data_IF_626523999851
#
_entry.id   IF_626523999851
#
_cell.length_a   1.000
_cell.length_b   1.000
_cell.length_c   1.000
_cell.angle_alpha   90.00
_cell.angle_beta   90.00
_cell.angle_gamma   90.00
#
_symmetry.space_group_name_H-M   'P 1'
#
loop_
_entity.id
_entity.type
_entity.pdbx_description
1 polymer ?
#
# COMPACT_ATOMS: atom_id res chain seq x y z
N UNK A 1 73.86 -63.60 -14.32
CA UNK A 1 72.80 -63.38 -15.33
C UNK A 1 71.67 -64.07 -14.53
N UNK A 2 70.60 -62.92 -14.69
CA UNK A 2 69.32 -62.77 -13.67
C UNK A 2 68.49 -64.12 -13.67
N UNK A 3 67.91 -63.85 -12.45
CA UNK A 3 66.60 -65.12 -12.38
C UNK A 3 65.54 -64.18 -12.13
N UNK A 4 64.50 -65.50 -12.55
CA UNK A 4 62.95 -64.83 -12.76
C UNK A 4 62.64 -64.54 -11.43
N UNK A 5 60.80 -63.50 -11.08
CA UNK A 5 60.26 -63.46 -10.42
C UNK A 5 58.92 -62.81 -10.77
N UNK A 6 57.76 -63.11 -11.06
CA UNK A 6 56.63 -62.41 -11.76
C UNK A 6 56.02 -61.69 -10.52
N UNK A 7 55.19 -60.70 -10.39
CA UNK A 7 54.22 -59.93 -9.37
C UNK A 7 53.12 -59.26 -9.98
N UNK A 8 52.24 -59.35 -9.34
CA UNK A 8 50.64 -58.95 -9.75
C UNK A 8 50.44 -57.69 -9.77
N UNK A 9 49.44 -57.12 -10.43
CA UNK A 9 48.36 -56.16 -10.46
C UNK A 9 47.30 -56.54 -11.19
N UNK A 10 45.61 -56.38 -10.57
CA UNK A 10 44.60 -56.36 -10.55
C UNK A 10 43.53 -55.40 -10.94
N UNK A 11 42.42 -55.58 -11.63
CA UNK A 11 41.34 -54.76 -11.87
C UNK A 11 39.85 -55.65 -11.71
N UNK A 12 38.87 -55.33 -10.61
CA UNK A 12 37.67 -55.49 -10.09
C UNK A 12 37.10 -55.00 -11.17
N UNK A 13 36.00 -55.64 -11.52
CA UNK A 13 34.53 -55.87 -12.27
C UNK A 13 33.33 -56.01 -11.04
N UNK A 14 32.75 -54.71 -10.82
CA UNK A 14 31.88 -54.62 -9.76
C UNK A 14 30.46 -55.58 -10.81
N UNK A 15 29.49 -56.08 -10.13
CA UNK A 15 28.51 -56.50 -10.60
C UNK A 15 27.55 -55.62 -9.77
N UNK A 16 26.50 -55.24 -10.67
CA UNK A 16 25.30 -54.42 -10.32
C UNK A 16 24.20 -55.85 -10.00
N UNK A 17 23.76 -55.77 -8.60
CA UNK A 17 22.42 -55.73 -8.15
C UNK A 17 20.87 -54.90 -8.21
N UNK A 18 20.08 -55.20 -9.22
CA UNK A 18 18.98 -54.89 -9.22
C UNK A 18 18.15 -54.97 -8.16
N UNK A 19 17.46 -53.89 -7.36
CA UNK A 19 15.86 -54.03 -6.38
C UNK A 19 15.03 -52.76 -6.77
N UNK A 20 14.10 -53.41 -7.08
CA UNK A 20 13.23 -52.84 -7.08
C UNK A 20 12.40 -52.16 -6.04
N UNK A 21 12.57 -51.01 -5.64
CA UNK A 21 11.51 -50.21 -4.69
C UNK A 21 10.63 -50.11 -5.25
N UNK A 22 9.47 -50.46 -4.62
CA UNK A 22 7.94 -49.96 -5.46
C UNK A 22 7.18 -49.15 -4.61
N UNK A 23 7.40 -47.74 -5.37
CA UNK A 23 7.52 -46.56 -4.91
C UNK A 23 6.39 -46.34 -3.64
N UNK A 24 6.02 -46.27 -2.30
CA UNK A 24 4.95 -45.52 -1.68
C UNK A 24 5.11 -44.23 -1.84
N UNK A 25 3.95 -43.52 -2.20
CA UNK A 25 3.29 -42.06 -2.39
C UNK A 25 3.73 -41.86 -1.05
N UNK A 26 4.63 -40.39 -1.56
CA UNK A 26 5.40 -39.92 -0.57
C UNK A 26 4.05 -38.83 -0.04
N UNK A 27 3.56 -39.05 1.22
CA UNK A 27 2.52 -38.63 1.89
C UNK A 27 3.03 -37.30 2.47
N UNK A 28 2.27 -36.11 1.15
CA UNK A 28 2.67 -34.77 1.68
C UNK A 28 2.73 -34.11 3.07
N UNK A 29 3.06 -33.94 3.50
CA UNK A 29 3.17 -33.70 5.11
C UNK A 29 2.28 -32.78 5.29
N UNK A 30 1.85 -33.26 5.79
CA UNK A 30 0.55 -32.46 6.62
C UNK A 30 0.83 -31.26 7.77
N UNK A 31 0.90 -30.22 6.98
CA UNK A 31 0.84 -28.83 7.23
C UNK A 31 1.03 -28.35 8.94
N UNK A 32 1.88 -28.43 10.01
CA UNK A 32 1.66 -28.38 11.02
C UNK A 32 0.57 -27.73 11.44
N UNK A 33 -0.26 -28.94 12.91
CA UNK A 33 -1.36 -27.86 13.25
C UNK A 33 -1.28 -26.92 13.78
N UNK A 34 -2.01 -25.52 13.40
CA UNK A 34 -1.23 -23.98 13.86
C UNK A 34 -2.62 -24.24 15.06
N UNK A 35 -1.24 -24.08 16.14
CA UNK A 35 -1.73 -23.84 17.92
C UNK A 35 -1.93 -22.82 17.88
N UNK A 36 -2.41 -21.68 17.58
CA UNK A 36 -2.29 -20.07 17.84
C UNK A 36 -0.99 -19.81 18.85
N UNK A 37 -0.03 -20.52 19.19
CA UNK A 37 1.47 -20.01 19.93
C UNK A 37 1.74 -18.86 19.28
N UNK A 38 2.95 -17.74 19.44
CA UNK A 38 3.84 -16.81 18.99
C UNK A 38 4.42 -17.58 17.61
N UNK A 39 4.85 -18.71 17.92
CA UNK A 39 5.26 -19.53 16.55
C UNK A 39 4.57 -20.01 15.48
N UNK A 40 3.33 -19.96 15.49
CA UNK A 40 2.50 -20.47 14.73
C UNK A 40 2.55 -20.20 13.26
N UNK A 41 2.72 -20.67 12.64
CA UNK A 41 3.23 -20.31 10.97
C UNK A 41 1.70 -19.84 10.18
N UNK A 42 0.57 -20.01 10.75
CA UNK A 42 -0.23 -19.44 10.06
C UNK A 42 -1.04 -17.87 10.71
N UNK A 43 -0.45 -16.94 11.54
CA UNK A 43 -0.07 -16.19 12.05
C UNK A 43 0.48 -14.76 11.45
N UNK A 44 -0.37 -14.40 10.16
CA UNK A 44 0.77 -13.28 10.06
C UNK A 44 0.68 -12.09 10.88
N UNK A 45 1.98 -11.85 11.15
CA UNK A 45 2.03 -10.72 12.27
C UNK A 45 2.81 -9.20 11.38
N UNK A 46 1.49 -8.06 11.01
CA UNK A 46 1.78 -7.10 10.06
C UNK A 46 2.28 -5.97 11.43
N UNK A 47 3.26 -5.22 10.49
CA UNK A 47 4.23 -4.34 10.77
C UNK A 47 5.41 -4.59 11.88
N UNK A 48 5.68 -3.65 12.30
CA UNK A 48 6.83 -3.72 13.13
C UNK A 48 6.86 -4.66 14.58
N UNK A 49 7.08 -6.01 14.57
CA UNK A 49 7.16 -6.83 15.57
C UNK A 49 8.24 -6.65 16.26
N UNK A 50 8.20 -6.97 17.58
CA UNK A 50 9.45 -7.51 18.48
C UNK A 50 9.36 -8.88 18.54
N UNK A 51 10.11 -10.13 17.99
CA UNK A 51 9.76 -11.42 17.88
C UNK A 51 11.07 -11.95 18.86
N UNK A 52 11.77 -11.22 19.08
CA UNK A 52 13.21 -11.86 19.63
C UNK A 52 13.10 -12.66 20.62
N UNK A 53 11.68 -12.69 22.08
CA UNK A 53 11.21 -13.86 22.69
C UNK A 53 10.14 -14.67 21.67
N UNK A 54 10.55 -16.21 21.49
CA UNK A 54 9.95 -17.23 20.81
C UNK A 54 8.65 -17.48 21.88
N UNK A 55 7.88 -16.51 22.65
CA UNK A 55 6.77 -17.14 23.68
C UNK A 55 6.32 -15.95 24.04
N UNK A 56 6.63 -14.97 23.24
CA UNK A 56 5.89 -13.43 23.55
C UNK A 56 6.27 -12.21 22.48
N UNK A 57 5.16 -11.86 21.60
CA UNK A 57 5.77 -10.84 20.60
C UNK A 57 4.76 -9.32 20.80
N UNK A 58 5.80 -8.39 20.50
CA UNK A 58 5.46 -7.41 21.10
C UNK A 58 5.54 -6.09 19.64
N UNK A 59 3.94 -5.61 19.79
CA UNK A 59 4.11 -4.88 18.46
C UNK A 59 3.83 -3.27 19.19
N UNK A 60 5.15 -2.77 18.42
CA UNK A 60 5.60 -1.43 18.68
C UNK A 60 4.98 0.14 18.51
N UNK A 61 4.29 -0.30 17.15
CA UNK A 61 3.80 0.79 16.66
C UNK A 61 2.10 0.46 16.54
N UNK A 62 1.64 1.64 16.54
CA UNK A 62 -0.15 1.75 16.36
C UNK A 62 -0.86 0.80 15.46
N UNK A 63 -0.09 0.72 14.50
CA UNK A 63 -1.03 0.18 13.22
C UNK A 63 -0.39 -1.40 13.26
N UNK A 64 0.55 -1.99 14.03
CA UNK A 64 0.72 -3.23 14.56
C UNK A 64 -0.68 -4.46 14.44
N UNK A 65 -1.05 -5.09 13.68
CA UNK A 65 -1.90 -6.02 14.04
C UNK A 65 -1.50 -7.70 13.40
N UNK A 66 -1.93 -8.55 14.21
CA UNK A 66 -1.47 -9.77 13.87
C UNK A 66 -3.12 -10.52 13.09
N UNK A 67 -3.18 -11.15 12.02
CA UNK A 67 -3.87 -11.95 10.94
C UNK A 67 -4.08 -13.39 10.96
N UNK A 68 -5.37 -14.35 11.61
CA UNK A 68 -5.06 -15.56 11.50
C UNK A 68 -6.84 -15.92 11.08
N UNK A 69 -7.15 -17.01 10.54
CA UNK A 69 -7.93 -17.70 10.37
C UNK A 69 -8.09 -19.01 11.35
N UNK A 70 -9.37 -19.47 12.25
CA UNK A 70 -9.35 -20.14 13.03
C UNK A 70 -11.15 -21.22 13.00
N UNK A 71 -10.64 -22.65 13.24
CA UNK A 71 -11.92 -23.58 12.85
C UNK A 71 -12.58 -23.54 14.62
N UNK A 72 -13.49 -23.70 14.53
CA UNK A 72 -15.01 -23.50 15.76
C UNK A 72 -15.60 -23.15 16.09
N UNK A 73 -15.99 -22.44 17.29
CA UNK A 73 -17.07 -21.30 17.35
C UNK A 73 -16.23 -20.07 18.78
N UNK A 74 -15.07 -20.94 19.09
CA UNK A 74 -14.95 -19.97 20.52
C UNK A 74 -13.28 -19.69 20.15
N UNK A 75 -12.73 -17.81 20.49
CA UNK A 75 -10.95 -17.96 20.60
C UNK A 75 -11.30 -16.82 21.64
N UNK A 76 -10.00 -17.38 22.30
CA UNK A 76 -9.14 -16.24 23.06
C UNK A 76 -7.79 -15.88 22.98
N UNK A 77 -7.31 -14.65 24.03
CA UNK A 77 -6.22 -14.44 23.57
C UNK A 77 -5.30 -14.55 24.52
N UNK A 78 -3.89 -14.72 24.71
CA UNK A 78 -3.30 -14.69 25.73
C UNK A 78 -2.35 -13.18 25.76
N UNK A 79 -2.80 -12.52 27.08
CA UNK A 79 -2.30 -11.22 27.08
C UNK A 79 -1.46 -11.29 28.72
N UNK A 80 -0.16 -10.33 27.93
CA UNK A 80 0.34 -10.75 29.65
C UNK A 80 0.47 -9.47 30.91
N UNK A 81 0.28 -8.34 30.43
CA UNK A 81 -0.19 -7.04 31.59
C UNK A 81 -1.72 -6.45 30.66
N UNK A 82 -1.96 -5.48 31.93
CA UNK A 82 -3.19 -4.96 31.09
C UNK A 82 -2.52 -3.76 30.13
N UNK A 83 -3.40 -4.52 29.03
CA UNK A 83 -3.58 -3.42 27.76
C UNK A 83 -5.25 -3.04 27.14
N UNK A 84 -5.42 -2.32 26.26
CA UNK A 84 -6.06 -1.91 25.40
C UNK A 84 -6.09 -3.15 24.05
N UNK A 85 -6.36 -3.75 23.69
CA UNK A 85 -6.98 -4.57 22.53
C UNK A 85 -8.00 -4.35 21.71
N UNK A 86 -8.02 -4.61 20.72
CA UNK A 86 -8.82 -4.29 19.43
C UNK A 86 -9.29 -6.06 18.71
N UNK A 87 -10.74 -6.93 18.15
CA UNK A 87 -10.69 -7.56 17.78
C UNK A 87 -11.49 -7.42 16.64
N UNK A 88 -11.27 -7.98 15.74
CA UNK A 88 -12.42 -7.81 14.26
C UNK A 88 -12.12 -9.51 14.17
N UNK A 89 -13.30 -10.10 14.45
CA UNK A 89 -13.94 -11.61 13.74
C UNK A 89 -14.90 -11.37 12.41
N UNK A 90 -14.46 -11.93 11.31
CA UNK A 90 -15.61 -11.80 9.97
C UNK A 90 -15.15 -10.79 9.44
N UNK A 91 -14.73 -9.73 9.50
CA UNK A 91 -14.67 -8.63 8.93
C UNK A 91 -15.44 -7.64 9.49
N UNK A 92 -16.03 -8.00 10.79
CA UNK A 92 -16.94 -7.08 11.53
C UNK A 92 -16.12 -5.87 12.02
N UNK A 93 -17.26 -4.78 12.77
CA UNK A 93 -16.42 -3.61 13.54
C UNK A 93 -15.58 -4.39 14.64
N UNK A 94 -14.70 -3.58 14.86
CA UNK A 94 -13.74 -4.01 16.05
C UNK A 94 -13.92 -3.53 17.43
N UNK A 95 -14.29 -4.57 18.61
CA UNK A 95 -14.63 -4.55 19.81
C UNK A 95 -13.34 -4.89 20.20
N UNK A 96 -13.85 -3.66 21.29
CA UNK A 96 -12.77 -3.02 22.50
C UNK A 96 -12.51 -3.82 23.49
N UNK A 97 -11.05 -4.42 23.74
CA UNK A 97 -11.22 -5.26 24.80
C UNK A 97 -10.13 -4.70 25.85
N UNK A 98 -10.34 -4.58 27.47
CA UNK A 98 -9.34 -4.11 28.30
C UNK A 98 -8.77 -5.51 29.02
N UNK A 99 -7.43 -5.79 29.51
CA UNK A 99 -7.60 -6.62 30.01
C UNK A 99 -6.14 -7.30 30.40
N UNK A 100 -5.83 -8.40 30.93
CA UNK A 100 -4.57 -9.51 31.40
C UNK A 100 -5.01 -10.99 31.26
N UNK A 101 -4.13 -12.09 31.31
CA UNK A 101 -4.43 -13.12 31.13
C UNK A 101 -5.33 -13.67 30.19
N UNK A 102 -5.93 -13.90 30.26
CA UNK A 102 -6.84 -14.71 29.08
C UNK A 102 -7.82 -13.78 28.78
N UNK A 103 -7.88 -13.44 27.61
CA UNK A 103 -9.11 -12.64 27.10
C UNK A 103 -10.11 -13.24 26.22
N UNK A 104 -11.33 -13.30 26.48
CA UNK A 104 -12.52 -13.82 25.64
C UNK A 104 -12.66 -12.50 24.49
N UNK A 105 -12.38 -12.85 23.22
CA UNK A 105 -13.17 -12.47 21.94
C UNK A 105 -14.31 -12.77 21.35
N UNK A 106 -14.86 -13.77 22.11
CA UNK A 106 -15.89 -14.85 21.41
C UNK A 106 -17.29 -14.76 22.89
N UNK A 107 -17.24 -13.73 23.73
CA UNK A 107 -17.93 -14.34 24.76
C UNK A 107 -19.48 -14.52 24.33
N UNK A 108 -20.16 -14.57 23.21
CA UNK A 108 -20.65 -15.38 22.94
C UNK A 108 -20.50 -16.12 21.75
N UNK A 109 -20.64 -17.50 21.87
CA UNK A 109 -20.03 -18.40 20.63
C UNK A 109 -20.55 -17.84 19.38
N UNK A 110 -19.55 -18.13 18.48
CA UNK A 110 -19.85 -17.88 16.89
C UNK A 110 -20.39 -19.44 16.67
N UNK A 111 -21.04 -19.25 15.04
CA UNK A 111 -21.26 -20.39 14.31
C UNK A 111 -20.39 -21.54 14.30
N UNK A 112 -20.72 -23.10 14.18
CA UNK A 112 -18.89 -23.45 13.86
C UNK A 112 -18.68 -23.64 12.79
N UNK A 113 -17.29 -22.85 11.90
CA UNK A 113 -16.98 -22.89 11.22
C UNK A 113 -15.66 -22.40 11.26
N UNK A 114 -15.00 -21.85 9.90
CA UNK A 114 -14.09 -21.33 9.63
C UNK A 114 -14.11 -19.46 9.52
N UNK A 115 -12.92 -19.18 10.85
CA UNK A 115 -13.55 -17.75 11.02
C UNK A 115 -12.17 -17.26 11.00
N UNK A 116 -12.34 -15.58 10.19
CA UNK A 116 -11.31 -14.75 10.77
C UNK A 116 -10.87 -13.96 11.52
N UNK A 117 -9.74 -13.75 12.21
CA UNK A 117 -9.29 -12.98 13.41
C UNK A 117 -8.79 -11.75 13.10
N UNK A 118 -8.80 -10.78 13.11
CA UNK A 118 -7.62 -9.45 13.35
C UNK A 118 -7.85 -9.22 14.90
N UNK A 119 -6.00 -9.04 15.44
CA UNK A 119 -6.16 -8.14 16.51
C UNK A 119 -5.02 -7.17 16.26
N UNK A 120 -5.41 -5.83 16.91
CA UNK A 120 -4.34 -4.84 17.30
C UNK A 120 -4.26 -4.38 18.44
N UNK A 121 -3.08 -3.82 18.49
CA UNK A 121 -3.33 -3.34 20.27
C UNK A 121 -2.50 -1.69 20.61
N UNK A 122 -3.12 -1.16 21.63
CA UNK A 122 -3.30 -0.18 22.32
C UNK A 122 -1.79 0.42 22.17
N UNK A 123 -1.37 1.61 21.16
CA UNK A 123 0.14 1.61 21.19
C UNK A 123 0.50 2.16 22.52
N UNK A 124 1.45 1.92 23.09
CA UNK A 124 2.56 1.89 24.19
C UNK A 124 2.94 3.36 24.01
N UNK A 125 2.54 4.59 23.96
CA UNK A 125 3.15 5.97 23.28
C UNK A 125 2.67 7.47 24.83
N UNK A 126 3.40 8.24 24.66
CA UNK A 126 3.66 9.40 25.67
C UNK A 126 2.90 8.68 26.97
N UNK A 127 1.99 9.70 27.70
CA UNK A 127 1.77 9.36 28.85
C UNK A 127 0.66 8.19 28.85
N UNK A 128 0.42 7.27 28.09
CA UNK A 128 0.14 6.03 28.27
C UNK A 128 0.30 4.96 28.58
N UNK A 129 0.25 4.22 29.76
CA UNK A 129 0.70 2.73 30.60
C UNK A 129 0.09 1.67 29.90
N UNK A 130 0.98 0.66 29.78
CA UNK A 130 0.18 -0.88 29.27
C UNK A 130 1.39 -1.85 28.50
N UNK A 131 0.80 -2.68 28.63
CA UNK A 131 2.32 -3.94 28.15
C UNK A 131 1.51 -4.31 26.67
N UNK A 132 1.31 -4.24 25.69
CA UNK A 132 1.01 -5.00 24.17
C UNK A 132 1.94 -5.75 23.64
N UNK A 133 1.64 -6.99 24.21
CA UNK A 133 2.07 -8.36 24.48
C UNK A 133 1.21 -9.52 23.96
N UNK A 134 1.67 -10.30 22.65
CA UNK A 134 0.94 -11.30 22.74
C UNK A 134 1.78 -12.94 22.64
N UNK A 135 0.95 -13.77 23.61
CA UNK A 135 1.40 -15.10 24.28
C UNK A 135 0.54 -15.91 23.27
N UNK A 136 0.27 -15.86 22.44
CA UNK A 136 -0.70 -17.00 21.56
C UNK A 136 -2.25 -17.10 21.87
N UNK A 137 -3.04 -17.42 20.95
CA UNK A 137 -4.11 -17.88 20.89
C UNK A 137 -4.97 -18.95 21.81
N UNK A 138 -6.04 -19.10 22.53
CA UNK A 138 -6.79 -20.51 23.12
C UNK A 138 -7.95 -20.79 22.32
N UNK A 139 -7.95 -22.13 21.44
CA UNK A 139 -8.87 -22.37 20.80
C UNK A 139 -9.94 -22.86 21.68
N UNK A 140 -10.62 -23.50 20.90
CA UNK A 140 -11.99 -24.59 21.58
C UNK A 140 -11.25 -26.08 21.28
N UNK A 141 -11.40 -26.75 22.12
CA UNK A 141 -11.11 -28.32 21.83
C UNK A 141 -11.68 -29.09 20.33
N UNK A 142 -10.22 -29.20 19.82
CA UNK A 142 -10.15 -30.08 18.50
C UNK A 142 -10.01 -29.06 17.44
N UNK A 143 -10.19 -27.85 17.63
CA UNK A 143 -10.23 -26.49 16.88
C UNK A 143 -8.68 -26.08 16.42
N UNK A 144 -8.37 -25.51 15.37
CA UNK A 144 -6.98 -25.21 14.60
C UNK A 144 -6.80 -23.88 13.91
N UNK A 145 -5.74 -23.33 14.12
CA UNK A 145 -5.51 -22.05 13.13
C UNK A 145 -5.52 -22.57 11.74
N UNK A 146 -5.83 -22.05 11.02
CA UNK A 146 -4.88 -21.88 9.58
C UNK A 146 -4.64 -20.62 8.68
N UNK A 147 -4.14 -20.53 7.75
CA UNK A 147 -3.73 -19.01 7.01
C UNK A 147 -4.71 -17.74 6.66
N UNK A 148 -4.79 -16.95 6.89
CA UNK A 148 -6.19 -16.53 6.37
C UNK A 148 -5.50 -16.05 4.95
N UNK A 149 -6.67 -15.57 4.24
CA UNK A 149 -6.71 -14.92 2.74
C UNK A 149 -5.08 -13.79 2.93
N UNK A 150 -4.70 -14.02 1.67
CA UNK A 150 -3.68 -13.70 1.50
C UNK A 150 -3.47 -11.77 0.82
N UNK A 151 -3.22 -10.83 1.14
CA UNK A 151 -3.05 -9.70 1.00
C UNK A 151 -1.84 -9.44 0.03
N UNK A 152 -2.51 -8.49 -1.41
CA UNK A 152 -1.53 -8.64 -2.23
C UNK A 152 -0.48 -7.54 -2.40
N UNK A 153 -0.63 -6.55 -0.95
CA UNK A 153 0.32 -6.11 -0.80
C UNK A 153 1.10 -5.15 0.55
N UNK A 154 1.87 -4.10 1.02
CA UNK A 154 1.12 -3.66 2.03
C UNK A 154 2.09 -2.55 2.06
N UNK A 155 1.20 -1.23 2.43
CA UNK A 155 1.14 0.26 2.66
C UNK A 155 1.44 0.28 4.20
N UNK A 156 2.71 1.45 3.98
CA UNK A 156 2.92 1.85 5.41
C UNK A 156 2.83 3.38 5.59
N UNK A 157 1.61 3.51 6.53
CA UNK A 157 1.36 5.10 6.90
C UNK A 157 2.16 5.97 7.91
N UNK A 158 2.60 6.91 7.41
CA UNK A 158 4.20 7.32 8.58
C UNK A 158 3.95 8.56 8.67
N UNK A 159 4.00 9.28 9.73
CA UNK A 159 3.07 10.07 10.56
C UNK A 159 3.16 10.79 11.87
N UNK A 160 2.70 11.56 12.52
CA UNK A 160 2.45 11.64 13.79
C UNK A 160 0.94 11.66 14.63
N UNK A 161 0.31 11.96 15.71
CA UNK A 161 -0.84 11.90 16.33
C UNK A 161 -2.01 11.34 15.37
N UNK A 162 -2.00 12.48 13.78
CA UNK A 162 -3.36 12.15 13.40
C UNK A 162 -3.16 10.69 12.71
N UNK A 163 -1.96 10.50 12.05
CA UNK A 163 -1.61 8.79 11.80
C UNK A 163 -1.58 8.01 12.73
N UNK A 164 -1.74 8.33 14.07
CA UNK A 164 -1.74 7.26 15.43
C UNK A 164 -3.12 7.20 15.49
N UNK A 165 -4.20 8.15 15.21
CA UNK A 165 -5.39 7.85 15.36
C UNK A 165 -6.06 8.51 16.32
N UNK A 166 -5.33 9.82 17.02
CA UNK A 166 -5.32 10.54 18.35
C UNK A 166 -7.20 11.20 17.65
N UNK A 167 -7.89 10.77 19.07
CA UNK A 167 -9.47 11.53 19.03
C UNK A 167 -9.99 10.90 18.11
N UNK A 168 -9.76 9.61 17.70
CA UNK A 168 -10.82 9.22 16.91
C UNK A 168 -10.74 7.38 18.40
N UNK A 169 -12.60 6.79 17.73
CA UNK A 169 -12.94 6.33 19.14
C UNK A 169 -11.85 5.26 19.15
N UNK A 170 -11.24 4.15 18.57
CA UNK A 170 -10.22 3.27 18.68
C UNK A 170 -9.04 3.71 18.40
N UNK A 171 -8.63 4.92 18.08
CA UNK A 171 -7.14 4.68 18.00
C UNK A 171 -6.83 4.51 16.82
N UNK A 172 -5.83 3.51 16.48
CA UNK A 172 -5.16 2.87 15.53
C UNK A 172 -6.09 2.21 14.44
N UNK A 173 -6.96 1.70 15.21
CA UNK A 173 -8.31 0.79 14.42
C UNK A 173 -9.66 1.25 13.51
N UNK A 174 -9.50 2.98 13.99
CA UNK A 174 -10.40 3.63 13.29
C UNK A 174 -9.89 4.75 12.79
N UNK A 175 -8.55 5.37 12.53
CA UNK A 175 -7.57 5.49 12.12
C UNK A 175 -7.84 5.74 10.40
N UNK A 176 -7.13 6.81 9.67
CA UNK A 176 -7.49 6.58 7.94
C UNK A 176 -6.40 6.07 7.41
N UNK A 177 -5.30 5.49 7.96
CA UNK A 177 -4.25 4.46 7.23
C UNK A 177 -4.83 3.04 7.43
N UNK A 178 -5.60 2.77 8.64
CA UNK A 178 -6.15 0.94 8.70
C UNK A 178 -7.48 0.75 8.17
N UNK A 179 -8.57 1.73 8.13
CA UNK A 179 -9.56 2.44 6.87
C UNK A 179 -9.08 1.75 5.76
N UNK A 180 -8.11 2.60 5.00
CA UNK A 180 -7.62 2.45 3.81
C UNK A 180 -6.85 1.34 3.68
N UNK A 181 -6.56 0.63 4.40
CA UNK A 181 -5.97 -0.32 4.34
C UNK A 181 -6.41 -1.51 3.94
N UNK A 182 -7.55 -1.66 5.18
CA UNK A 182 -8.95 -2.95 4.73
C UNK A 182 -9.76 -2.79 4.01
N UNK A 183 -9.89 -1.40 3.31
CA UNK A 183 -11.05 -1.43 1.80
C UNK A 183 -9.64 -1.36 1.48
N UNK A 184 -9.03 -1.44 0.59
CA UNK A 184 -8.13 -1.88 -0.25
C UNK A 184 -7.58 -3.21 -0.42
N UNK A 185 -8.22 -3.73 0.73
CA UNK A 185 -7.77 -5.69 1.22
C UNK A 185 -6.16 -5.83 1.00
N UNK A 186 -5.16 -4.78 1.43
CA UNK A 186 -4.18 -4.59 1.31
C UNK A 186 -3.63 -4.63 2.98
N UNK A 187 -2.18 -5.54 3.52
CA UNK A 187 -1.75 -5.26 4.35
C UNK A 187 -1.26 -4.05 5.01
N UNK A 188 -0.96 -3.32 6.14
CA UNK A 188 -0.84 -1.93 6.25
C UNK A 188 -0.43 -1.71 7.65
N UNK A 189 0.67 -0.71 7.93
CA UNK A 189 0.94 -0.22 9.17
C UNK A 189 1.34 0.70 9.46
N UNK A 190 0.90 1.40 10.34
CA UNK A 190 0.66 2.69 10.96
C UNK A 190 2.29 3.38 11.53
N UNK A 191 3.22 3.79 11.16
CA UNK A 191 4.43 3.96 11.81
C UNK A 191 4.84 5.47 12.56
N UNK A 192 3.42 5.95 13.16
CA UNK A 192 3.40 7.24 13.87
C UNK A 192 3.25 6.82 15.49
N UNK A 193 3.27 8.32 16.05
CA UNK A 193 3.66 8.30 17.30
C UNK A 193 3.03 9.84 17.64
N UNK A 194 1.93 9.87 18.19
CA UNK A 194 1.37 11.41 19.02
C UNK A 194 2.38 12.57 19.13
N UNK A 195 2.42 13.74 18.42
CA UNK A 195 3.45 14.76 18.23
C UNK A 195 4.68 14.78 17.97
N UNK A 196 5.01 13.61 16.82
CA UNK A 196 6.38 13.53 16.21
C UNK A 196 6.14 14.68 15.02
N UNK A 197 7.20 15.14 15.10
CA UNK A 197 8.01 15.96 14.16
C UNK A 197 8.23 15.22 12.58
N UNK A 198 8.77 16.04 11.38
CA UNK A 198 9.53 15.22 10.23
C UNK A 198 10.75 15.07 10.56
N UNK A 199 11.45 16.70 11.28
CA UNK A 199 12.72 16.93 11.56
C UNK A 199 13.13 17.46 13.13
N UNK A 200 13.98 16.24 13.86
CA UNK A 200 14.52 16.35 15.29
C UNK A 200 14.77 17.72 15.43
N UNK A 201 14.27 18.34 16.80
CA UNK A 201 14.62 19.78 17.24
C UNK A 201 15.29 19.50 18.50
N UNK A 202 15.59 20.70 18.76
CA UNK A 202 16.72 20.92 20.15
C UNK A 202 15.87 21.12 21.27
N UNK A 203 14.54 21.75 21.16
CA UNK A 203 13.48 21.20 22.09
C UNK A 203 13.04 20.38 22.21
N UNK A 204 13.14 18.82 21.53
CA UNK A 204 13.23 17.52 21.79
C UNK A 204 11.71 16.90 21.15
N UNK A 205 11.29 17.23 19.86
CA UNK A 205 10.70 17.09 19.15
C UNK A 205 11.32 15.93 18.74
N UNK A 206 10.58 14.08 18.89
CA UNK A 206 10.86 13.19 18.33
C UNK A 206 10.50 13.21 16.98
N UNK A 207 11.85 12.37 16.13
CA UNK A 207 11.35 12.92 14.50
C UNK A 207 11.27 11.88 13.81
N UNK A 208 10.38 11.73 12.68
CA UNK A 208 10.72 10.65 11.70
C UNK A 208 12.01 10.28 10.95
N UNK A 209 12.78 11.06 10.71
CA UNK A 209 13.75 11.09 9.94
C UNK A 209 14.77 10.03 10.74
N UNK A 210 14.44 9.94 12.39
CA UNK A 210 15.13 8.79 13.29
C UNK A 210 14.30 7.93 13.41
N UNK A 211 12.82 7.72 13.70
CA UNK A 211 12.38 6.93 14.32
C UNK A 211 11.68 6.04 13.38
N UNK A 212 11.42 6.32 12.37
CA UNK A 212 11.07 5.47 10.87
C UNK A 212 12.00 4.66 10.89
N UNK A 213 13.21 4.39 11.00
CA UNK A 213 13.83 3.42 11.30
C UNK A 213 14.33 2.12 11.90
N UNK A 214 13.42 3.04 13.04
CA UNK A 214 13.79 1.69 14.35
C UNK A 214 12.70 0.91 14.23
N UNK A 215 12.71 -0.34 15.17
CA UNK A 215 11.54 -1.11 15.39
C UNK A 215 10.74 -0.55 16.41
N UNK A 216 11.19 0.51 17.54
CA UNK A 216 10.10 0.67 17.99
C UNK A 216 10.32 2.84 17.77
N UNK A 217 8.87 3.25 18.43
CA UNK A 217 9.12 4.72 18.20
C UNK A 217 9.68 5.31 19.49
N UNK A 218 10.70 5.22 20.25
CA UNK A 218 11.43 5.38 21.34
C UNK A 218 11.48 4.42 22.50
N UNK A 219 10.94 3.41 22.42
CA UNK A 219 11.20 2.16 23.77
C UNK A 219 12.23 2.18 24.33
N UNK A 220 13.23 2.06 25.16
CA UNK A 220 14.26 1.80 25.82
C UNK A 220 14.58 0.44 25.08
N UNK A 221 16.09 0.65 24.81
CA UNK A 221 16.61 -1.10 24.19
C UNK A 221 15.90 -1.47 22.61
N UNK A 222 15.77 -0.37 21.79
CA UNK A 222 14.94 -0.90 20.49
C UNK A 222 16.13 -0.60 19.62
N UNK A 223 15.73 -1.72 18.33
CA UNK A 223 17.25 -2.46 17.55
C UNK A 223 16.34 -1.13 16.51
N UNK A 224 17.25 -0.92 15.41
CA UNK A 224 17.13 -0.38 14.09
C UNK A 224 16.16 -1.57 13.29
N UNK A 225 15.51 -1.27 12.78
CA UNK A 225 13.97 -2.03 11.84
C UNK A 225 14.68 -2.46 10.91
N UNK A 226 14.85 -4.06 11.13
CA UNK A 226 15.45 -5.55 10.04
C UNK A 226 14.29 -4.88 9.12
N UNK A 227 14.39 -3.84 7.70
CA UNK A 227 13.54 -3.90 6.91
C UNK A 227 13.73 -5.05 5.79
N UNK A 228 14.24 -6.35 5.91
CA UNK A 228 14.33 -7.64 5.32
C UNK A 228 12.33 -8.48 5.25
N UNK A 229 12.42 -7.78 6.22
CA UNK A 229 10.67 -8.93 7.01
C UNK A 229 9.45 -8.49 6.29
N UNK A 230 9.70 -7.16 5.33
CA UNK A 230 8.97 -6.59 4.26
C UNK A 230 9.74 -5.93 3.64
N UNK A 231 9.08 -5.61 2.55
CA UNK A 231 8.79 -4.59 1.48
C UNK A 231 7.21 -4.00 1.61
N UNK A 232 7.52 -2.63 1.58
CA UNK A 232 6.41 -1.71 0.99
C UNK A 232 5.54 -1.31 -0.60
N UNK A 233 4.70 -1.73 -0.98
CA UNK A 233 4.26 -1.78 -2.05
C UNK A 233 4.18 0.10 -2.21
N UNK A 234 3.77 0.62 -1.36
CA UNK A 234 3.19 1.91 -0.74
C UNK A 234 3.24 2.79 0.39
N UNK A 235 4.21 4.16 0.50
CA UNK A 235 4.29 4.50 1.46
C UNK A 235 3.44 5.99 1.71
N UNK A 236 2.83 6.17 2.72
CA UNK A 236 2.32 7.14 2.79
C UNK A 236 2.17 8.17 3.96
N UNK A 237 3.04 9.53 3.72
CA UNK A 237 3.21 10.12 4.40
C UNK A 237 2.56 11.59 4.84
N UNK A 238 1.95 11.66 6.42
CA UNK A 238 1.50 12.98 6.59
C UNK A 238 2.28 13.28 7.90
N UNK A 239 3.33 13.99 7.85
CA UNK A 239 3.99 14.92 8.76
C UNK A 239 4.32 16.94 8.01
N UNK A 240 4.29 17.28 9.06
CA UNK A 240 4.23 19.09 9.19
C UNK A 240 3.96 19.47 10.24
N UNK A 241 2.76 18.30 10.77
CA UNK A 241 1.75 19.00 11.66
C UNK A 241 2.72 20.07 13.02
N UNK A 242 3.52 19.36 13.29
CA UNK A 242 3.85 19.81 14.71
C UNK A 242 5.01 20.53 14.35
N UNK A 243 5.98 20.44 13.34
CA UNK A 243 7.68 20.88 12.70
C UNK A 243 7.34 22.82 13.28
N UNK A 244 6.67 23.04 12.89
CA UNK A 244 6.24 24.99 12.64
C UNK A 244 6.40 25.21 14.28
N UNK A 245 5.72 24.72 15.13
CA UNK A 245 5.97 24.80 16.84
C UNK A 245 6.87 24.53 17.51
N UNK A 246 7.99 23.57 16.62
CA UNK A 246 9.05 23.11 17.17
C UNK A 246 10.43 23.98 16.66
N UNK A 247 10.19 24.95 15.49
CA UNK A 247 10.77 26.01 15.05
C UNK A 247 11.67 25.70 13.79
N UNK A 248 10.89 24.79 13.44
CA UNK A 248 11.55 24.36 12.13
C UNK A 248 11.17 25.58 10.79
N UNK A 249 12.27 26.05 10.21
CA UNK A 249 12.05 26.83 9.01
C UNK A 249 12.08 26.21 7.88
N UNK A 250 11.11 26.84 6.79
CA UNK A 250 10.54 26.73 5.72
C UNK A 250 11.43 25.60 4.65
N UNK A 251 12.57 26.31 4.59
CA UNK A 251 13.77 26.00 4.12
C UNK A 251 14.35 24.85 4.53
N UNK A 252 14.02 24.50 5.70
CA UNK A 252 15.21 23.19 6.89
C UNK A 252 13.82 21.86 6.13
N UNK A 253 12.27 23.11 6.59
CA UNK A 253 11.42 21.73 6.51
C UNK A 253 11.23 21.15 5.20
N UNK A 254 11.53 21.63 3.95
CA UNK A 254 11.57 21.29 2.72
C UNK A 254 12.76 19.91 2.53
N UNK A 255 14.20 20.96 2.68
CA UNK A 255 15.09 19.80 2.55
C UNK A 255 15.33 18.99 3.24
N UNK A 256 14.34 18.65 4.30
CA UNK A 256 14.66 17.35 5.20
C UNK A 256 13.34 16.62 4.48
N UNK A 257 12.13 17.03 3.78
CA UNK A 257 11.59 16.30 3.29
C UNK A 257 12.19 15.97 2.27
N UNK A 258 12.33 15.87 1.56
CA UNK A 258 13.48 15.77 0.05
C UNK A 258 14.47 14.78 0.27
N UNK A 259 15.05 15.01 1.64
CA UNK A 259 16.30 13.83 2.61
C UNK A 259 15.31 12.98 2.87
N UNK A 260 14.11 13.04 3.29
CA UNK A 260 13.62 11.69 3.99
C UNK A 260 12.87 10.87 2.58
N UNK A 261 12.42 11.62 1.55
CA UNK A 261 12.01 10.37 0.72
C UNK A 261 12.91 10.04 -0.13
N UNK A 262 13.85 10.39 -0.28
CA UNK A 262 15.29 9.84 -1.13
C UNK A 262 15.59 8.73 -0.21
N UNK A 263 15.31 8.88 1.36
CA UNK A 263 15.97 7.50 2.16
C UNK A 263 14.95 6.02 2.20
N UNK A 264 13.28 7.05 2.07
CA UNK A 264 12.71 6.04 1.75
C UNK A 264 12.78 5.21 0.79
N UNK A 265 12.96 5.82 -0.45
CA UNK A 265 13.18 4.97 -1.87
C UNK A 265 14.30 4.43 -2.01
N UNK A 266 15.68 4.56 -1.52
CA UNK A 266 16.58 3.66 -1.35
C UNK A 266 16.51 2.77 -0.48
N UNK A 267 15.20 2.51 0.11
CA UNK A 267 14.93 1.57 1.29
C UNK A 267 13.74 0.58 0.26
N UNK A 268 13.00 0.71 -0.14
CA UNK A 268 11.74 0.96 -1.12
C UNK A 268 11.93 0.90 -2.55
N UNK A 269 12.65 0.44 -3.42
CA UNK A 269 13.36 0.90 -4.80
C UNK A 269 11.81 1.17 -5.54
N UNK A 270 10.76 0.05 -5.18
CA UNK A 270 9.95 0.07 -6.00
C UNK A 270 8.37 0.56 -5.47
N UNK A 271 8.44 1.19 -4.23
CA UNK A 271 7.42 1.91 -3.80
C UNK A 271 6.59 3.01 -4.36
N UNK A 272 5.37 3.52 -4.58
CA UNK A 272 5.47 4.50 -4.64
C UNK A 272 5.27 5.52 -2.94
N UNK A 273 5.34 6.36 -4.09
CA UNK A 273 5.38 7.18 -2.36
C UNK A 273 4.23 8.50 -2.63
N UNK A 274 3.71 8.55 -1.13
CA UNK A 274 2.55 9.54 -1.56
C UNK A 274 2.85 10.79 -0.63
N UNK A 275 3.25 11.80 -0.62
CA UNK A 275 3.77 13.21 0.51
C UNK A 275 2.31 13.94 0.09
N UNK A 276 1.56 13.45 1.42
CA UNK A 276 0.40 14.42 1.70
C UNK A 276 0.69 16.04 2.20
N UNK A 277 -0.53 16.66 1.95
CA UNK A 277 -0.67 18.13 2.72
C UNK A 277 -1.19 17.66 3.73
N UNK A 278 -0.40 18.59 5.22
CA UNK A 278 -1.14 18.32 6.11
C UNK A 278 -2.92 19.31 5.91
N UNK A 279 -4.04 18.19 7.05
CA UNK A 279 -5.04 18.66 6.59
C UNK A 279 -5.47 20.53 6.72
N UNK A 280 -4.61 20.96 8.15
CA UNK A 280 -4.36 22.07 8.56
C UNK A 280 -3.27 23.16 7.14
N UNK A 281 -2.80 22.23 6.39
CA UNK A 281 -2.31 23.67 5.52
C UNK A 281 -0.91 23.78 5.89
N UNK A 282 -0.11 23.33 6.85
CA UNK A 282 1.27 23.41 7.05
C UNK A 282 2.04 23.06 6.55
N UNK A 283 3.26 23.82 5.70
CA UNK A 283 4.16 23.13 4.87
C UNK A 283 3.81 22.76 3.69
N UNK A 284 2.37 22.69 3.40
CA UNK A 284 1.48 22.45 2.16
C UNK A 284 2.68 22.86 0.77
N UNK A 285 3.55 24.02 0.34
CA UNK A 285 4.47 23.96 -0.63
C UNK A 285 5.79 23.52 -0.47
N UNK A 286 6.19 23.51 0.77
CA UNK A 286 7.61 23.18 0.74
C UNK A 286 7.55 20.96 0.85
N UNK A 287 6.51 20.71 1.12
CA UNK A 287 6.07 19.30 0.89
C UNK A 287 5.65 18.86 -0.73
N UNK A 288 5.07 19.91 -1.11
CA UNK A 288 5.19 20.05 -2.52
C UNK A 288 6.38 20.62 -3.82
N UNK A 289 7.02 21.35 -3.13
CA UNK A 289 8.69 21.69 -3.58
C UNK A 289 9.62 20.53 -3.50
N UNK A 290 9.23 19.50 -2.27
CA UNK A 290 10.22 18.12 -2.02
C UNK A 290 9.83 17.37 -2.68
N UNK A 291 8.34 17.02 -3.37
CA UNK A 291 7.82 15.79 -4.16
C UNK A 291 8.57 16.53 -5.46
N UNK A 292 8.41 17.63 -6.06
CA UNK A 292 9.00 18.18 -7.28
C UNK A 292 10.07 18.28 -7.57
N UNK A 293 11.30 17.90 -6.62
CA UNK A 293 12.87 17.75 -6.67
C UNK A 293 13.08 16.64 -6.89
N UNK A 294 12.28 15.76 -6.08
CA UNK A 294 12.21 14.14 -6.54
C UNK A 294 12.10 14.06 -7.99
N UNK A 295 10.82 14.34 -8.41
CA UNK A 295 10.66 13.86 -9.75
C UNK A 295 11.39 14.48 -10.34
N UNK A 296 11.83 15.77 -10.68
CA UNK A 296 13.12 16.65 -11.52
C UNK A 296 14.27 15.95 -11.36
N UNK A 297 14.51 15.47 -10.22
CA UNK A 297 16.00 13.80 -9.80
C UNK A 297 15.70 12.54 -10.38
N UNK A 298 14.59 12.62 -11.20
CA UNK A 298 13.79 11.44 -12.04
C UNK A 298 13.02 10.19 -11.64
N UNK A 299 12.72 10.43 -10.08
CA UNK A 299 12.10 9.58 -9.26
C UNK A 299 10.36 9.61 -9.67
N UNK A 300 9.81 9.70 -10.74
CA UNK A 300 8.65 9.82 -11.09
C UNK A 300 7.63 9.14 -10.18
N UNK A 301 8.09 8.29 -9.27
CA UNK A 301 6.83 7.31 -8.12
C UNK A 301 7.04 8.30 -7.06
N UNK A 302 6.86 9.36 -7.14
CA UNK A 302 6.40 10.45 -5.52
C UNK A 302 5.46 11.27 -6.40
N UNK A 303 4.80 11.04 -5.33
CA UNK A 303 3.06 11.91 -5.97
C UNK A 303 3.04 12.94 -4.29
N UNK A 304 2.37 14.35 -4.77
CA UNK A 304 1.96 15.01 -4.18
C UNK A 304 0.64 14.38 -3.94
N UNK A 305 0.02 14.44 -2.65
CA UNK A 305 -1.45 14.37 -2.39
C UNK A 305 -2.14 15.77 -1.81
N UNK A 306 -2.65 16.18 -2.47
CA UNK A 306 -3.74 17.35 -2.14
C UNK A 306 -4.61 17.43 -1.40
N UNK A 307 -4.87 17.44 0.05
CA UNK A 307 -5.59 17.02 1.07
C UNK A 307 -6.68 18.80 1.25
N UNK A 308 -6.90 19.87 0.59
CA UNK A 308 -7.57 20.72 0.22
C UNK A 308 -9.02 19.80 0.80
N UNK A 309 -9.91 20.61 1.38
CA UNK A 309 -11.24 20.48 1.65
C UNK A 309 -11.60 18.86 1.53
N UNK A 310 -10.71 18.54 2.04
CA UNK A 310 -10.74 16.67 2.21
C UNK A 310 -11.90 16.54 3.50
N UNK A 311 -11.65 17.47 4.49
CA UNK A 311 -12.28 17.04 5.81
C UNK A 311 -13.85 17.99 5.86
N UNK A 312 -14.89 17.42 6.44
CA UNK A 312 -15.80 18.22 6.79
C UNK A 312 -15.70 18.68 7.47
N UNK A 313 -17.29 20.07 7.69
CA UNK A 313 -17.40 20.54 9.04
C UNK A 313 -17.59 19.60 9.73
N UNK A 314 -17.36 19.98 10.85
CA UNK A 314 -17.21 18.85 12.66
C UNK A 314 -16.74 17.48 12.49
N UNK A 315 -15.69 17.44 11.41
CA UNK A 315 -14.60 16.50 11.04
C UNK A 315 -13.29 16.09 12.00
N UNK A 316 -13.38 17.85 12.43
CA UNK A 316 -12.13 17.85 13.63
C UNK A 316 -12.79 17.81 15.10
N UNK A 317 -12.15 16.43 15.97
CA UNK A 317 -12.10 16.59 17.50
C UNK A 317 -11.75 17.95 18.01
N UNK A 318 -10.99 18.76 17.39
CA UNK A 318 -10.07 20.31 17.73
C UNK A 318 -9.82 20.62 16.44
N UNK A 319 -9.21 21.33 16.53
CA UNK A 319 -8.78 22.19 15.49
C UNK A 319 -8.13 21.86 14.60
N UNK A 320 -7.33 20.25 14.97
CA UNK A 320 -6.12 19.21 14.48
C UNK A 320 -6.49 18.29 13.81
N UNK A 321 -6.93 17.31 14.96
CA UNK A 321 -7.37 15.68 14.49
C UNK A 321 -8.34 15.61 14.55
N UNK A 322 -8.64 14.61 13.61
CA UNK A 322 -9.46 14.04 13.16
C UNK A 322 -10.25 13.41 13.88
N UNK A 323 -11.86 13.26 14.04
CA UNK A 323 -12.57 12.41 14.93
C UNK A 323 -12.66 10.70 13.52
N UNK A 324 -13.65 10.24 14.05
CA UNK A 324 -14.39 9.24 13.13
C UNK A 324 -14.79 9.56 12.06
N UNK A 325 -15.87 10.71 11.77
CA UNK A 325 -16.04 11.24 10.14
C UNK A 325 -14.87 12.23 9.76
N UNK A 326 -14.12 12.50 10.10
CA UNK A 326 -12.54 12.86 9.40
C UNK A 326 -11.83 11.74 9.38
N UNK A 327 -11.63 10.73 9.75
CA UNK A 327 -10.95 9.71 9.18
C UNK A 327 -11.64 9.15 8.38
N UNK A 328 -13.16 8.89 8.43
CA UNK A 328 -14.02 7.99 7.48
C UNK A 328 -13.64 9.32 5.80
N UNK A 329 -14.09 10.81 5.87
CA UNK A 329 -13.67 11.38 4.83
C UNK A 329 -12.16 11.37 4.10
N UNK A 330 -11.24 11.20 5.00
CA UNK A 330 -9.89 11.11 4.55
C UNK A 330 -9.50 9.42 3.91
N UNK A 331 -10.20 8.64 4.37
CA UNK A 331 -10.25 7.10 3.87
C UNK A 331 -11.14 7.38 2.24
N UNK A 332 -12.13 7.70 2.39
CA UNK A 332 -12.49 7.71 1.16
C UNK A 332 -11.94 8.87 0.07
N UNK A 333 -11.22 9.62 0.25
CA UNK A 333 -10.50 10.13 -0.85
C UNK A 333 -9.26 9.33 -0.83
N UNK A 334 -8.21 9.03 -0.07
CA UNK A 334 -7.31 8.48 -0.04
C UNK A 334 -7.15 7.54 -1.04
N UNK A 335 -8.47 5.63 -0.55
CA UNK A 335 -8.21 4.82 -0.96
C UNK A 335 -8.25 5.11 -2.42
N UNK A 336 -8.93 5.73 -3.35
CA UNK A 336 -8.77 5.29 -4.39
C UNK A 336 -7.51 6.43 -5.07
N UNK A 337 -7.19 6.95 -4.64
CA UNK A 337 -5.79 7.80 -4.99
C UNK A 337 -4.27 6.97 -4.64
N UNK A 338 -4.36 5.84 -3.90
CA UNK A 338 -3.93 4.80 -3.44
C UNK A 338 -3.86 3.47 -4.47
N UNK A 339 -5.01 2.83 -4.82
CA UNK A 339 -5.46 1.89 -5.35
C UNK A 339 -4.89 2.66 -7.03
N UNK A 340 -5.08 3.64 -7.63
CA UNK A 340 -4.68 4.00 -9.07
C UNK A 340 -3.33 3.84 -9.21
N UNK A 341 -2.54 4.47 -7.85
CA UNK A 341 -1.39 4.48 -8.06
C UNK A 341 -0.31 2.77 -8.03
N UNK A 342 -1.23 1.83 -6.99
CA UNK A 342 -0.51 0.78 -6.36
C UNK A 342 -1.16 -0.25 -7.14
N UNK A 343 -2.29 -0.16 -8.19
CA UNK A 343 -2.70 -1.31 -9.15
C UNK A 343 -2.32 -1.37 -10.57
N UNK A 344 -1.48 -0.50 -10.88
CA UNK A 344 -0.64 -0.29 -11.91
C UNK A 344 0.57 -1.40 -11.44
N UNK A 345 0.40 -2.96 -11.74
CA UNK A 345 1.34 -3.73 -11.74
C UNK A 345 2.64 -3.21 -12.87
N UNK A 346 3.68 -3.49 -12.84
CA UNK A 346 4.82 -3.19 -13.92
C UNK A 346 3.74 -3.91 -15.14
N UNK A 347 4.00 -3.26 -16.36
CA UNK A 347 2.97 -3.70 -17.15
C UNK A 347 4.02 -4.82 -17.87
N UNK A 348 3.79 -6.52 -17.73
CA UNK A 348 4.15 -7.58 -18.02
C UNK A 348 4.07 -7.00 -19.78
N UNK A 349 5.36 -7.09 -20.24
CA UNK A 349 5.77 -7.18 -21.90
C UNK A 349 4.43 -7.67 -22.08
N UNK A 350 3.55 -7.07 -22.91
CA UNK A 350 2.90 -8.51 -23.30
C UNK A 350 3.39 -9.63 -24.15
N UNK A 351 3.16 -10.93 -24.09
CA UNK A 351 2.92 -12.05 -25.16
C UNK A 351 1.62 -11.91 -25.39
N UNK A 352 1.67 -11.83 -26.89
CA UNK A 352 0.35 -11.49 -27.69
C UNK A 352 -0.59 -12.89 -27.23
N UNK A 353 -1.63 -12.23 -26.17
CA UNK A 353 -2.87 -12.69 -26.69
C UNK A 353 -3.83 -11.77 -27.34
N UNK A 354 -4.73 -11.84 -28.45
CA UNK A 354 -5.51 -11.50 -29.50
C UNK A 354 -6.20 -10.60 -28.88
N UNK A 355 -6.45 -9.76 -28.77
CA UNK A 355 -7.68 -8.62 -28.42
C UNK A 355 -8.62 -9.26 -29.97
N UNK A 356 -9.77 -9.25 -29.94
CA UNK A 356 -10.50 -8.89 -30.43
C UNK A 356 -10.71 -7.27 -30.30
N UNK A 357 -10.41 -7.15 -31.89
CA UNK A 357 -10.53 -5.63 -32.30
C UNK A 357 -12.33 -5.08 -32.23
N UNK A 358 -12.32 -4.00 -32.07
CA UNK A 358 -13.66 -2.46 -32.00
C UNK A 358 -14.34 -2.65 -31.10
N UNK A 359 -14.17 -2.98 -29.74
CA UNK A 359 -14.90 -2.17 -28.93
C UNK A 359 -14.75 -0.66 -28.60
N UNK A 360 -14.48 -0.26 -29.59
CA UNK A 360 -14.38 1.58 -29.56
C UNK A 360 -14.17 2.12 -30.93
N UNK A 361 -14.77 3.62 -30.89
CA UNK A 361 -14.45 4.01 -31.93
C UNK A 361 -13.82 5.93 -31.30
N UNK A 362 -13.45 6.59 -32.35
CA UNK A 362 -12.49 7.68 -31.63
C UNK A 362 -12.83 8.38 -33.33
N UNK A 363 -13.37 9.73 -32.76
CA UNK A 363 -13.55 10.94 -34.17
C UNK A 363 -12.53 11.85 -33.38
N UNK A 364 -11.85 11.59 -34.45
CA UNK A 364 -10.65 13.12 -34.21
C UNK A 364 -10.81 14.35 -35.09
N UNK A 365 -11.45 15.92 -34.41
CA UNK A 365 -12.00 16.90 -35.72
C UNK A 365 -10.63 17.85 -35.13
N UNK A 366 -10.14 18.22 -36.27
CA UNK A 366 -9.74 19.68 -36.38
C UNK A 366 -10.76 20.87 -36.10
N UNK A 367 -10.83 21.56 -35.02
CA UNK A 367 -12.15 22.62 -34.87
C UNK A 367 -11.50 23.89 -35.12
N UNK A 368 -9.85 24.00 -34.90
CA UNK A 368 -9.25 25.73 -34.78
C UNK A 368 -7.71 25.72 -35.65
N UNK A 369 -7.69 26.25 -36.51
CA UNK A 369 -6.08 26.14 -37.37
C UNK A 369 -5.70 27.84 -37.47
N UNK A 370 -4.69 28.18 -36.52
CA UNK A 370 -4.00 29.79 -36.97
C UNK A 370 -2.86 29.69 -37.45
N UNK A 371 -2.01 28.52 -38.18
CA UNK A 371 -1.42 28.42 -38.87
C UNK A 371 0.03 28.03 -38.02
N UNK A 372 0.22 28.51 -36.63
CA UNK A 372 1.51 28.18 -36.06
C UNK A 372 1.08 27.39 -34.56
N UNK A 373 -0.88 27.23 -34.52
CA UNK A 373 -1.10 25.97 -34.02
C UNK A 373 -2.36 25.60 -34.43
N UNK A 374 -3.07 24.69 -33.45
CA UNK A 374 -4.51 24.02 -34.28
C UNK A 374 -5.28 23.44 -32.86
N UNK A 375 -6.23 23.46 -33.37
CA UNK A 375 -7.49 23.11 -31.28
C UNK A 375 -7.77 21.36 -32.42
N UNK A 376 -8.12 20.72 -31.68
CA UNK A 376 -8.42 18.89 -31.86
C UNK A 376 -9.48 19.27 -30.62
N UNK A 377 -10.88 18.50 -31.45
CA UNK A 377 -11.98 17.95 -30.03
C UNK A 377 -11.39 16.12 -30.53
N UNK A 378 -11.76 15.48 -29.82
CA UNK A 378 -11.58 13.87 -29.40
C UNK A 378 -13.07 13.69 -29.08
N UNK A 379 -13.71 12.85 -29.53
CA UNK A 379 -15.31 12.30 -29.01
C UNK A 379 -14.31 10.14 -29.11
N UNK A 380 -14.89 9.93 -27.86
CA UNK A 380 -14.63 8.74 -27.31
C UNK A 380 -15.45 8.10 -27.18
N UNK A 381 -16.15 7.28 -28.31
CA UNK A 381 -16.72 6.50 -28.52
C UNK A 381 -17.18 4.76 -27.68
N UNK A 382 -17.50 4.10 -26.56
CA UNK A 382 -17.54 3.04 -26.21
C UNK A 382 -18.95 2.35 -27.03
N UNK A 383 -18.56 1.52 -27.63
CA UNK A 383 -19.33 0.45 -29.19
C UNK A 383 -20.16 -0.76 -28.19
N UNK A 384 -19.33 -1.23 -27.08
CA UNK A 384 -19.62 -1.85 -26.50
C UNK A 384 -20.64 -1.98 -25.83
N UNK A 385 -21.01 -3.24 -24.83
CA UNK A 385 -22.56 -3.65 -24.38
C UNK A 385 -22.17 -3.32 -22.65
N UNK A 386 -20.99 -2.68 -22.31
CA UNK A 386 -20.54 -2.70 -21.09
C UNK A 386 -19.67 -1.35 -21.12
N UNK A 387 -20.46 -0.23 -19.73
CA UNK A 387 -19.31 0.43 -19.67
C UNK A 387 -18.10 0.28 -19.26
N UNK A 388 -17.27 1.42 -19.57
CA UNK A 388 -16.02 1.49 -19.74
C UNK A 388 -15.95 2.55 -18.41
N UNK A 389 -15.18 2.33 -17.08
CA UNK A 389 -15.20 2.76 -15.89
C UNK A 389 -13.57 3.34 -15.81
N UNK A 390 -13.45 4.49 -15.78
CA UNK A 390 -11.92 4.68 -16.43
C UNK A 390 -11.36 4.33 -17.73
N UNK A 391 -11.15 5.64 -18.33
CA UNK A 391 -10.44 5.35 -19.58
C UNK A 391 -9.20 6.24 -20.09
N UNK A 392 -8.20 5.74 -20.55
CA UNK A 392 -6.91 5.95 -21.03
C UNK A 392 -7.17 5.95 -22.94
N UNK A 393 -6.94 7.11 -23.37
CA UNK A 393 -6.41 7.05 -24.65
C UNK A 393 -4.99 7.20 -25.25
N UNK A 394 -4.51 6.31 -26.43
CA UNK A 394 -3.24 7.05 -27.13
C UNK A 394 -3.78 6.76 -28.08
N UNK A 395 -2.61 7.99 -29.12
CA UNK A 395 -2.43 7.88 -30.42
C UNK A 395 -1.20 8.64 -30.70
N UNK A 396 -0.88 8.45 -31.77
CA UNK A 396 0.51 8.73 -32.66
C UNK A 396 0.02 10.64 -33.44
N UNK A 397 0.74 11.16 -33.01
CA UNK A 397 0.68 12.90 -33.83
C UNK A 397 1.54 12.30 -35.20
N UNK A 398 1.51 12.89 -36.03
CA UNK A 398 1.83 12.85 -37.54
C UNK A 398 3.34 13.02 -37.60
N UNK A 399 3.60 14.31 -36.53
CA UNK A 399 5.19 14.88 -36.78
C UNK A 399 5.37 15.30 -35.04
N UNK A 400 6.72 16.46 -35.25
CA UNK A 400 7.42 16.43 -34.03
C UNK A 400 6.00 17.59 -33.17
N UNK A 401 5.13 17.76 -33.33
CA UNK A 401 4.22 18.93 -32.95
C UNK A 401 4.08 18.32 -31.42
N UNK A 402 3.57 19.50 -30.64
CA UNK A 402 3.73 19.29 -29.14
C UNK A 402 2.16 19.89 -28.75
N UNK A 403 1.90 18.80 -27.99
CA UNK A 403 0.39 19.47 -27.02
C UNK A 403 0.60 20.99 -26.13
N UNK A 404 -0.06 21.35 -26.03
CA UNK A 404 0.80 22.11 -24.94
C UNK A 404 -0.38 22.77 -23.99
N UNK A 405 -2.10 22.92 -24.32
CA UNK A 405 -2.54 22.70 -23.34
C UNK A 405 -3.85 21.27 -23.79
N UNK A 406 -4.69 21.10 -22.64
CA UNK A 406 -6.31 20.24 -22.69
C UNK A 406 -6.87 20.44 -21.88
N UNK A 407 -8.49 20.20 -22.04
CA UNK A 407 -9.18 20.55 -21.32
C UNK A 407 -10.08 18.67 -21.49
N UNK A 408 -10.88 18.47 -20.13
CA UNK A 408 -11.72 17.42 -19.90
C UNK A 408 -10.93 16.18 -20.10
N UNK A 409 -9.46 16.18 -19.76
CA UNK A 409 -8.80 14.93 -19.91
C UNK A 409 -7.36 15.93 -19.11
N UNK A 410 -6.44 14.81 -18.42
CA UNK A 410 -4.79 14.83 -18.85
C UNK A 410 -4.18 14.02 -19.43
N UNK A 411 -3.44 14.75 -20.32
CA UNK A 411 -2.47 14.39 -22.02
C UNK A 411 -1.36 14.93 -20.96
N UNK A 412 -0.41 13.44 -21.66
CA UNK A 412 0.79 13.54 -21.51
C UNK A 412 1.42 13.19 -23.16
N UNK A 413 2.82 13.44 -23.06
CA UNK A 413 3.26 13.34 -24.60
C UNK A 413 4.67 12.77 -24.73
N UNK A 414 5.11 11.79 -25.57
CA UNK A 414 6.54 11.58 -25.57
C UNK A 414 6.74 11.24 -27.17
N UNK A 415 7.79 12.44 -27.60
CA UNK A 415 7.87 12.07 -28.96
C UNK A 415 6.28 12.38 -29.95
N UNK A 416 6.15 11.30 -30.59
CA UNK A 416 5.08 11.41 -31.44
C UNK A 416 3.71 10.98 -30.80
N UNK A 417 3.77 9.83 -29.67
CA UNK A 417 3.06 9.74 -29.01
C UNK A 417 2.20 10.26 -27.94
N UNK A 418 0.76 10.14 -27.59
CA UNK A 418 0.14 11.36 -27.01
C UNK A 418 -0.80 9.99 -26.25
N UNK A 419 -0.97 10.64 -24.81
CA UNK A 419 -1.75 9.35 -24.08
C UNK A 419 -2.61 10.69 -23.38
N UNK A 420 -3.96 10.83 -23.15
CA UNK A 420 -5.25 11.13 -22.39
C UNK A 420 -6.09 10.13 -21.47
N UNK A 421 -5.59 10.70 -20.30
CA UNK A 421 -6.50 10.12 -18.82
C UNK A 421 -7.75 11.12 -19.16
N UNK A 422 -8.89 10.23 -18.53
CA UNK A 422 -10.12 10.86 -17.69
C UNK A 422 -9.62 11.97 -16.73
N UNK A 423 -10.54 12.95 -16.43
CA UNK A 423 -11.05 13.42 -15.00
C UNK A 423 -11.97 12.82 -14.61
N UNK A 424 -12.26 13.03 -12.96
CA UNK A 424 -13.01 13.03 -12.34
C UNK A 424 -14.66 12.61 -12.47
N UNK A 425 -14.45 13.67 -13.48
CA UNK A 425 -16.34 13.54 -14.16
C UNK A 425 -16.56 12.73 -15.10
N UNK A 426 -16.19 12.55 -15.70
CA UNK A 426 -15.50 11.79 -17.20
C UNK A 426 -15.38 11.09 -17.15
N UNK A 427 -15.20 9.53 -16.01
CA UNK A 427 -14.57 8.97 -15.65
C UNK A 427 -15.09 7.29 -16.89
N UNK A 428 -16.25 7.41 -16.61
CA UNK A 428 -17.52 6.28 -16.68
C UNK A 428 -18.15 6.74 -18.45
N UNK A 429 -17.58 5.75 -19.13
CA UNK A 429 -18.49 5.71 -20.88
C UNK A 429 -19.61 5.51 -20.92
N UNK A 430 -20.56 5.66 -20.52
CA UNK A 430 -21.41 4.03 -20.81
C UNK A 430 -21.14 3.03 -21.78
N UNK A 431 -22.10 1.92 -21.67
CA UNK A 431 -22.37 0.98 -22.90
C UNK A 431 -23.17 1.88 -23.93
N UNK A 432 -22.49 1.53 -24.99
CA UNK A 432 -22.91 2.85 -26.23
C UNK A 432 -22.70 4.33 -26.08
N UNK A 433 -22.28 4.74 -25.16
CA UNK A 433 -22.33 5.62 -24.88
C UNK A 433 -20.94 6.44 -25.19
N UNK A 434 -20.71 8.13 -25.33
CA UNK A 434 -19.44 8.89 -25.11
C UNK A 434 -18.82 9.79 -24.80
N UNK A 435 -17.65 10.34 -24.43
CA UNK A 435 -16.92 11.26 -23.69
C UNK A 435 -16.35 12.38 -25.17
N UNK A 436 -16.12 13.01 -24.41
CA UNK A 436 -15.25 14.21 -25.27
C UNK A 436 -13.99 14.83 -24.85
N UNK A 437 -13.11 14.99 -25.22
CA UNK A 437 -11.97 15.88 -24.66
C UNK A 437 -11.41 16.69 -25.92
N UNK A 438 -10.54 17.89 -25.38
CA UNK A 438 -9.77 18.65 -26.47
C UNK A 438 -8.40 19.11 -26.07
N UNK A 439 -7.75 19.58 -26.95
CA UNK A 439 -6.48 20.12 -26.70
C UNK A 439 -5.93 21.18 -27.96
N UNK A 440 -4.58 21.65 -27.73
CA UNK A 440 -4.21 22.57 -28.45
C UNK A 440 -2.71 22.03 -28.67
N UNK A 441 -2.40 22.02 -30.04
CA UNK A 441 -0.53 21.72 -30.24
C UNK A 441 -0.46 22.95 -31.27
N UNK A 442 1.71 23.51 -30.83
CA UNK A 442 2.04 24.44 -31.41
C UNK A 442 2.19 23.88 -32.70
N UNK A 443 1.44 23.54 -33.55
CA UNK A 443 1.87 23.21 -35.28
C UNK A 443 0.01 22.60 -36.02
N UNK A 444 -0.03 23.28 -36.92
CA UNK A 444 -1.23 23.11 -37.28
C UNK A 444 -1.73 21.66 -37.97
N UNK A 445 -0.26 20.60 -38.17
CA UNK A 445 -0.71 19.68 -38.84
C UNK A 445 -1.59 18.46 -38.21
N UNK A 446 -2.61 18.27 -38.72
CA UNK A 446 -3.46 17.52 -38.28
C UNK A 446 -3.38 15.63 -38.93
N UNK A 447 -4.25 14.52 -38.72
CA UNK A 447 -4.26 13.17 -39.45
C UNK A 447 -3.20 12.53 -38.48
N UNK A 448 -3.52 12.28 -36.98
CA UNK A 448 -3.47 11.48 -35.96
C UNK A 448 -3.64 10.07 -36.40
N UNK A 449 -3.08 8.79 -35.84
CA UNK A 449 -3.17 7.87 -36.32
C UNK A 449 -3.36 6.48 -35.35
N UNK A 450 -3.57 5.51 -35.03
CA UNK A 450 -3.19 4.48 -34.16
C UNK A 450 -3.93 4.75 -32.45
N UNK A 451 -5.46 4.95 -32.87
CA UNK A 451 -5.77 5.31 -31.12
C UNK A 451 -6.12 3.61 -30.89
N UNK A 452 -6.05 3.74 -29.82
CA UNK A 452 -6.47 2.60 -28.49
C UNK A 452 -6.88 3.04 -26.93
N UNK A 453 -7.83 2.72 -27.05
CA UNK A 453 -8.72 2.78 -25.87
C UNK A 453 -8.25 1.62 -24.78
N UNK A 454 -7.43 1.77 -23.74
CA UNK A 454 -7.21 0.60 -22.80
C UNK A 454 -6.08 -0.21 -23.31
N UNK A 455 -5.54 -0.21 -24.32
CA UNK A 455 -4.86 -0.44 -25.32
C UNK A 455 -5.40 -1.48 -26.47
N UNK A 456 -7.11 -1.13 -26.34
CA UNK A 456 -7.58 -1.82 -27.49
C UNK A 456 -7.74 -0.93 -28.55
N UNK A 457 -7.49 -1.66 -30.01
CA UNK A 457 -7.61 -0.25 -31.07
C UNK A 457 -8.93 0.05 -31.35
N UNK A 458 -9.05 1.38 -31.59
CA UNK A 458 -10.07 2.03 -31.65
C UNK A 458 -10.28 2.05 -33.75
N UNK A 459 -11.91 1.74 -33.76
CA UNK A 459 -11.73 2.57 -35.31
C UNK A 459 -12.27 4.24 -35.33
N UNK A 460 -11.32 4.80 -36.14
CA UNK A 460 -11.31 6.48 -36.16
C UNK A 460 -11.44 6.81 -37.30
N UNK A 461 -11.97 8.15 -37.13
CA UNK A 461 -12.47 8.68 -38.29
C UNK A 461 -11.76 10.33 -38.37
N UNK A 462 -10.82 10.75 -38.71
CA UNK A 462 -10.14 11.66 -38.82
C UNK A 462 -10.02 12.92 -39.48
#
# INVERSE_FOLDING_TARGET
MNALARMRTAALIAVAAGVLAAGLPALSAEAAVGDGTPADSNISFVGRWNKTNASAYVPYWAGAYLRVGFTGRTVKLRQRNTIQLWASIDGRAFTSFTGSGTINLTPTALAAGNHTLIVSYRQVAGSYTGDAVFQGLILESGARTFTPPVRPKLVEFVGDSITAGATSSQLAVTDYGFKVGERLGYDHTQIAIGGMCLAETTDGCWAQTTRYWMSSGGQVGTDQWDFSRYTADGVVINLGTNDRSHGVSAAAFQATYTSFLTRIRARFPNAKLFAMRTFIGRYAAETEAAVRARNAAGDADVFYVDTTGWLPSGGLSDSVHPNDAGHQAITDRLAPVLSAQLTTAPTPTPEPTTPVAGACAVTYRKTGDWGTGAQFDVTLSNTSTVPVDGWTLTWSLPGSQRITQSWNSTVTQSGTAATAVNVSWNAVIPAAGSTSFGFVTDSPLGGATGFALNGSPCAATT
#
